data_IF_605073302309
#
_entry.id   IF_605073302309
#
_cell.length_a   1.000
_cell.length_b   1.000
_cell.length_c   1.000
_cell.angle_alpha   90.00
_cell.angle_beta   90.00
_cell.angle_gamma   90.00
#
_symmetry.space_group_name_H-M   'P 1'
#
loop_
_entity.id
_entity.type
_entity.pdbx_description
1 polymer ?
#
# COMPACT_ATOMS: atom_id res chain seq x y z
N UNK A 1 -22.73 -6.38 22.39
CA UNK A 1 -22.70 -5.30 21.31
C UNK A 1 -21.24 -5.23 20.77
N UNK A 2 -21.46 -6.17 19.36
CA UNK A 2 -20.58 -6.39 18.43
C UNK A 2 -19.71 -5.07 17.60
N UNK A 3 -19.17 -4.19 18.10
CA UNK A 3 -18.97 -3.14 17.51
C UNK A 3 -18.02 -3.91 16.10
N UNK A 4 -17.77 -3.25 14.69
CA UNK A 4 -17.84 -3.47 13.45
C UNK A 4 -15.80 -3.42 14.09
N UNK A 5 -15.47 -4.63 13.64
CA UNK A 5 -13.35 -4.40 13.93
C UNK A 5 -12.88 -3.63 12.82
N UNK A 6 -13.52 -2.25 12.31
CA UNK A 6 -12.44 -1.56 11.24
C UNK A 6 -11.03 -2.31 11.53
N UNK A 7 -10.48 -2.89 10.62
CA UNK A 7 -8.85 -3.02 10.43
C UNK A 7 -7.96 -3.83 11.45
N UNK A 8 -6.71 -3.73 11.10
CA UNK A 8 -5.84 -3.76 12.13
C UNK A 8 -5.14 -2.89 11.74
N UNK A 9 -4.66 -1.71 12.36
CA UNK A 9 -3.86 -0.61 12.35
C UNK A 9 -2.04 -0.85 12.93
N UNK A 10 -1.32 -1.19 11.75
CA UNK A 10 -0.09 -1.30 11.97
C UNK A 10 0.75 0.09 12.20
N UNK A 11 1.54 0.07 12.97
CA UNK A 11 2.85 1.19 13.11
C UNK A 11 4.33 1.07 13.45
N UNK A 12 5.07 1.51 12.45
CA UNK A 12 6.48 1.07 12.91
C UNK A 12 7.46 1.91 13.50
N UNK A 13 8.72 1.68 13.11
CA UNK A 13 9.43 2.44 14.19
C UNK A 13 10.26 3.53 13.24
N UNK A 14 10.79 4.58 13.94
CA UNK A 14 12.41 5.59 13.00
C UNK A 14 12.98 4.92 12.55
N UNK A 15 13.27 3.77 12.25
CA UNK A 15 14.25 2.83 11.76
C UNK A 15 13.33 1.82 10.79
N UNK A 16 14.37 1.57 9.51
CA UNK A 16 14.21 0.56 8.58
C UNK A 16 13.19 -0.70 9.01
N UNK A 17 12.10 -0.86 8.79
CA UNK A 17 11.37 -2.05 9.24
C UNK A 17 10.87 -2.84 7.72
N UNK A 18 10.61 -4.24 8.10
CA UNK A 18 9.88 -5.46 7.20
C UNK A 18 8.72 -5.13 7.73
N UNK A 19 7.47 -5.23 7.00
CA UNK A 19 6.57 -4.67 7.59
C UNK A 19 5.67 -5.59 6.81
N UNK A 20 5.37 -7.12 7.44
CA UNK A 20 4.23 -8.16 6.70
C UNK A 20 3.05 -8.06 7.85
N UNK A 21 2.30 -8.35 7.25
CA UNK A 21 0.25 -8.32 7.86
C UNK A 21 0.27 -9.73 8.38
N UNK A 22 0.41 -10.43 9.12
CA UNK A 22 0.12 -12.05 9.30
C UNK A 22 -1.23 -12.43 8.83
N UNK A 23 -1.26 -13.47 8.57
CA UNK A 23 -3.29 -14.35 7.88
C UNK A 23 -3.73 -14.26 9.04
N UNK A 24 -4.05 -14.08 10.43
CA UNK A 24 -4.69 -14.48 10.87
C UNK A 24 -6.06 -13.36 11.41
N UNK A 25 -5.76 -12.59 10.27
CA UNK A 25 -6.55 -11.39 10.77
C UNK A 25 -7.38 -11.23 8.86
N UNK A 26 -8.86 -12.29 8.83
CA UNK A 26 -9.83 -12.09 7.52
C UNK A 26 -10.38 -10.55 7.46
N UNK A 27 -9.49 -9.84 7.50
CA UNK A 27 -9.74 -7.49 7.84
C UNK A 27 -9.71 -7.37 6.37
N UNK A 28 -10.81 -7.11 5.74
CA UNK A 28 -10.64 -6.77 4.35
C UNK A 28 -10.02 -5.38 3.91
N UNK A 29 -9.38 -4.57 5.44
CA UNK A 29 -8.66 -3.34 5.29
C UNK A 29 -7.79 -3.35 6.44
N UNK A 30 -6.71 -3.25 6.07
CA UNK A 30 -5.20 -2.52 7.13
C UNK A 30 -5.27 -1.20 6.89
N UNK A 31 -4.64 -0.38 7.78
CA UNK A 31 -4.02 0.81 7.55
C UNK A 31 -2.35 0.27 7.93
N UNK A 32 -1.19 0.74 7.69
CA UNK A 32 -0.16 0.71 8.06
C UNK A 32 0.60 2.05 7.67
N UNK A 33 1.33 2.72 8.91
CA UNK A 33 2.23 3.59 9.04
C UNK A 33 3.71 3.51 9.37
N UNK A 34 4.32 3.27 7.93
CA UNK A 34 5.75 2.87 8.00
C UNK A 34 6.67 3.78 9.11
N UNK A 35 6.30 5.17 8.49
CA UNK A 35 6.83 6.61 9.78
C UNK A 35 8.45 6.42 8.82
N UNK A 36 9.66 6.88 9.54
CA UNK A 36 10.97 7.43 9.17
C UNK A 36 11.50 5.80 9.20
N UNK A 37 12.33 5.94 7.52
CA UNK A 37 12.51 4.82 7.41
C UNK A 37 13.12 4.56 6.15
N UNK A 38 13.82 3.66 5.76
CA UNK A 38 13.62 2.79 4.19
C UNK A 38 13.04 1.82 4.47
N UNK A 39 11.45 1.93 4.33
CA UNK A 39 10.81 0.38 5.04
C UNK A 39 10.34 -0.40 3.53
N UNK A 40 10.11 -1.65 3.85
CA UNK A 40 9.90 -2.68 2.73
C UNK A 40 8.21 -3.18 3.62
N UNK A 41 7.06 -2.41 2.85
CA UNK A 41 6.14 -2.88 2.86
C UNK A 41 5.22 -3.85 2.33
N UNK A 42 4.44 -4.33 2.88
CA UNK A 42 3.57 -5.37 1.91
C UNK A 42 1.83 -5.20 2.80
N UNK A 43 0.84 -5.05 2.09
CA UNK A 43 0.00 -5.03 2.27
C UNK A 43 -0.97 -6.36 2.79
N UNK A 44 -0.33 -7.13 2.17
CA UNK A 44 -0.74 -8.76 1.76
C UNK A 44 -2.38 -8.97 1.79
N UNK A 45 -2.28 -10.10 1.05
CA UNK A 45 -3.76 -10.70 0.83
C UNK A 45 -3.75 -12.68 0.51
N UNK A 46 -4.82 -12.84 1.39
CA UNK A 46 -5.13 -14.36 1.38
C UNK A 46 -5.64 -14.85 0.55
N UNK A 47 -6.99 -13.85 -0.70
CA UNK A 47 -7.27 -14.55 -1.51
C UNK A 47 -7.16 -13.77 -2.94
N UNK A 48 -6.80 -14.58 -4.06
CA UNK A 48 -6.50 -14.31 -5.22
C UNK A 48 -7.71 -13.80 -6.01
N UNK A 49 -8.55 -13.25 -5.69
CA UNK A 49 -9.60 -12.81 -6.19
C UNK A 49 -10.73 -11.68 -6.04
N UNK A 50 -10.29 -10.95 -4.82
CA UNK A 50 -11.00 -9.67 -4.48
C UNK A 50 -10.15 -9.04 -3.22
N UNK A 51 -8.83 -9.10 -2.88
CA UNK A 51 -7.78 -8.36 -2.40
C UNK A 51 -8.39 -7.92 -0.35
N UNK A 52 -7.66 -7.32 -0.19
CA UNK A 52 -8.07 -5.97 0.93
C UNK A 52 -7.60 -4.91 0.38
N UNK A 53 -8.76 -4.47 1.05
CA UNK A 53 -8.72 -2.65 0.09
C UNK A 53 -7.78 -2.19 1.15
N UNK A 54 -6.14 -1.70 1.90
CA UNK A 54 -5.00 -1.09 2.44
C UNK A 54 -4.86 0.74 2.04
N UNK A 55 -4.73 0.91 3.18
CA UNK A 55 -4.35 1.87 3.28
C UNK A 55 -2.99 2.72 3.56
N UNK A 56 -1.67 2.39 3.28
CA UNK A 56 -0.58 2.60 3.61
C UNK A 56 0.49 3.48 3.41
N UNK A 57 1.17 4.23 3.69
CA UNK A 57 1.86 5.10 4.38
C UNK A 57 3.40 4.69 4.63
N UNK A 58 4.63 4.63 4.01
CA UNK A 58 5.50 5.04 4.00
C UNK A 58 6.34 5.94 4.76
N UNK A 59 6.04 7.25 4.55
CA UNK A 59 6.28 8.61 5.34
C UNK A 59 7.47 8.98 5.02
N UNK A 60 8.93 8.88 5.65
CA UNK A 60 10.14 9.67 5.11
C UNK A 60 11.10 8.17 4.95
N UNK A 61 11.76 8.06 3.77
CA UNK A 61 12.43 7.29 3.85
C UNK A 61 12.30 6.82 2.18
N UNK A 62 13.33 6.16 1.93
CA UNK A 62 13.06 5.33 0.08
C UNK A 62 12.24 3.99 0.51
N UNK A 63 11.38 3.88 0.16
CA UNK A 63 9.99 3.19 1.01
C UNK A 63 10.17 1.83 -0.09
N UNK A 64 10.16 0.79 0.07
CA UNK A 64 9.10 -0.34 -1.13
C UNK A 64 7.98 -0.93 -0.76
N UNK A 65 6.75 -0.33 -1.42
CA UNK A 65 5.33 -0.66 -0.74
C UNK A 65 4.82 -1.51 -1.79
N UNK A 66 3.95 -2.72 -1.39
CA UNK A 66 3.26 -3.46 -2.15
C UNK A 66 1.80 -3.58 -1.36
N UNK A 67 0.91 -3.29 -2.77
CA UNK A 67 -0.34 -3.22 -2.14
C UNK A 67 -1.19 -4.48 -2.22
N UNK A 68 -1.02 -5.56 -3.32
CA UNK A 68 -1.12 -6.46 -3.92
C UNK A 68 -2.48 -6.85 -4.50
N UNK A 69 -3.91 -7.32 -4.19
CA UNK A 69 -5.33 -6.94 -4.69
C UNK A 69 -6.15 -6.05 -3.78
N UNK A 70 -7.04 -5.62 -4.66
CA UNK A 70 -8.16 -5.16 -3.41
C UNK A 70 -7.70 -3.42 -4.42
N UNK A 71 -8.51 -2.40 -3.93
CA UNK A 71 -8.50 -1.22 -4.32
C UNK A 71 -7.86 -0.31 -3.14
N UNK A 72 -6.54 -0.52 -3.06
CA UNK A 72 -5.50 0.35 -1.94
C UNK A 72 -5.45 1.91 -2.32
N UNK A 73 -4.84 2.32 -1.44
CA UNK A 73 -4.37 3.69 -0.98
C UNK A 73 -3.26 3.68 -0.80
N UNK A 74 -2.06 4.22 -1.68
CA UNK A 74 -0.82 3.76 -0.99
C UNK A 74 -0.05 5.37 -1.32
N UNK A 75 0.65 5.63 -0.39
CA UNK A 75 1.58 6.89 -0.16
C UNK A 75 3.19 6.54 0.32
N UNK A 76 4.03 7.17 -0.51
CA UNK A 76 5.28 7.00 -0.02
C UNK A 76 5.51 8.33 0.68
N UNK A 77 4.97 9.58 0.92
CA UNK A 77 5.32 10.90 1.06
C UNK A 77 6.70 10.99 0.86
N UNK A 78 7.46 11.10 1.98
CA UNK A 78 8.67 11.63 1.21
C UNK A 78 9.87 11.37 1.08
N UNK A 79 11.24 11.89 0.53
CA UNK A 79 11.74 11.48 -0.38
C UNK A 79 11.55 10.14 -1.58
N UNK A 80 12.21 9.15 -1.68
CA UNK A 80 12.18 8.29 -2.74
C UNK A 80 11.77 7.09 -3.17
N UNK A 81 10.56 6.87 -3.55
CA UNK A 81 9.88 5.93 -3.19
C UNK A 81 9.73 4.73 -4.37
N UNK A 82 9.01 3.50 -4.04
CA UNK A 82 9.08 2.48 -4.89
C UNK A 82 7.84 1.97 -4.67
N UNK A 83 6.29 2.21 -5.57
CA UNK A 83 5.32 1.58 -5.27
C UNK A 83 4.72 0.66 -6.01
N UNK A 84 4.34 -0.29 -5.79
CA UNK A 84 3.37 -1.37 -6.24
C UNK A 84 2.30 -1.45 -5.70
N UNK A 85 1.35 -0.78 -6.50
CA UNK A 85 -0.08 -1.11 -6.33
C UNK A 85 -0.38 -2.85 -6.47
N UNK A 86 -0.75 -3.31 -7.86
CA UNK A 86 -1.05 -4.44 -8.07
C UNK A 86 -2.19 -4.50 -8.71
N UNK A 87 -2.98 -5.70 -7.90
CA UNK A 87 -4.43 -5.43 -8.81
C UNK A 87 -5.89 -5.24 -8.28
N UNK A 88 -6.32 -4.19 -9.02
CA UNK A 88 -7.43 -2.96 -8.09
C UNK A 88 -7.21 -1.79 -9.04
N UNK A 89 -8.36 -1.52 -8.22
CA UNK A 89 -8.07 0.10 -8.85
C UNK A 89 -7.45 1.29 -7.70
N UNK A 90 -6.16 1.21 -7.72
CA UNK A 90 -5.54 1.86 -6.97
C UNK A 90 -5.30 3.09 -7.01
N UNK A 91 -5.19 3.90 -6.00
CA UNK A 91 -4.36 5.29 -5.51
C UNK A 91 -3.39 5.33 -5.02
N UNK A 92 -2.52 6.41 -5.69
CA UNK A 92 -0.66 5.90 -5.54
C UNK A 92 -0.42 7.46 -5.45
N UNK A 93 0.44 7.55 -4.14
CA UNK A 93 1.08 9.01 -4.01
C UNK A 93 2.46 8.75 -3.93
N UNK A 94 3.11 8.75 -4.94
CA UNK A 94 4.95 8.57 -4.82
C UNK A 94 6.11 9.75 -4.20
N UNK A 95 5.26 10.31 -3.25
CA UNK A 95 5.75 11.60 -2.75
C UNK A 95 6.54 12.75 -3.33
N UNK A 96 7.18 13.52 -2.38
CA UNK A 96 7.67 14.71 -2.89
C UNK A 96 9.02 15.18 -3.46
N UNK A 97 10.05 14.10 -4.04
CA UNK A 97 10.65 13.36 -4.89
C UNK A 97 10.48 12.45 -5.86
N UNK A 98 10.86 12.44 -6.94
CA UNK A 98 10.80 11.85 -8.24
C UNK A 98 10.91 10.09 -7.49
N UNK A 99 10.56 9.14 -7.10
CA UNK A 99 10.97 8.16 -7.05
C UNK A 99 9.97 7.30 -8.17
N UNK A 100 10.47 5.96 -8.63
CA UNK A 100 9.59 5.27 -9.63
C UNK A 100 8.37 4.67 -8.71
N UNK A 101 7.09 4.75 -10.16
CA UNK A 101 6.10 4.19 -10.05
C UNK A 101 5.98 3.06 -11.14
N UNK A 102 5.95 2.01 -10.28
CA UNK A 102 5.67 1.26 -11.31
C UNK A 102 4.77 0.30 -10.76
N UNK A 103 3.52 1.15 -11.83
CA UNK A 103 2.24 0.13 -12.03
C UNK A 103 2.02 -1.04 -12.96
N UNK A 104 2.45 -2.20 -12.55
CA UNK A 104 2.39 -3.19 -13.05
C UNK A 104 1.13 -3.41 -13.32
N UNK A 105 0.44 -3.02 -14.41
CA UNK A 105 -0.60 -3.54 -14.92
C UNK A 105 -0.59 -4.89 -15.71
N UNK A 106 -0.53 -6.20 -14.89
CA UNK A 106 -0.47 -7.70 -15.62
C UNK A 106 -1.91 -7.82 -15.65
N UNK A 107 -3.00 -6.94 -16.67
CA UNK A 107 -3.99 -7.26 -17.46
C UNK A 107 -5.35 -7.57 -16.73
N UNK A 108 -6.04 -6.80 -17.05
CA UNK A 108 -7.35 -6.89 -17.91
C UNK A 108 -7.87 -5.60 -18.63
N UNK A 109 -7.73 -5.33 -19.65
CA UNK A 109 -9.13 -5.26 -20.60
C UNK A 109 -9.18 -3.80 -20.40
N UNK A 110 -9.35 -2.77 -21.10
CA UNK A 110 -9.87 -1.53 -21.81
C UNK A 110 -10.21 -0.49 -20.63
N UNK A 111 -10.06 0.74 -20.74
CA UNK A 111 -10.46 1.94 -20.38
C UNK A 111 -10.23 2.39 -18.72
N UNK A 112 -9.65 3.44 -18.15
CA UNK A 112 -9.73 4.59 -18.51
C UNK A 112 -8.49 5.36 -18.05
N UNK A 113 -7.71 6.47 -18.85
CA UNK A 113 -6.90 7.07 -18.68
C UNK A 113 -6.73 7.81 -16.23
N UNK A 114 -6.28 7.69 -15.83
CA UNK A 114 -6.25 8.36 -14.60
C UNK A 114 -4.92 8.98 -14.57
N UNK A 115 -4.78 10.30 -15.06
CA UNK A 115 -4.26 10.86 -14.55
C UNK A 115 -3.63 11.60 -13.60
N UNK A 116 -2.35 11.05 -13.50
CA UNK A 116 -2.14 11.51 -12.22
C UNK A 116 -1.66 13.40 -12.16
N UNK A 117 -1.56 13.89 -11.63
CA UNK A 117 -1.85 14.90 -11.77
C UNK A 117 -0.57 15.37 -10.70
N UNK A 118 0.69 16.11 -11.46
CA UNK A 118 2.11 16.75 -10.97
C UNK A 118 2.00 17.85 -10.43
#
# INVERSE_FOLDING_TARGET
>A
MEGFKMGKIWQGSESPDNIDIRPSDRHKFNVIWAKSGDDLVHGRDFSSLSGANDTISGANGNDVIYGHHGDDFLSGEGDSDTIYGGFGNDAIRGGTTTGFLVELLMEQINFTEKKVMT
#
